data_IF_690092138481
#
_entry.id   IF_690092138481
#
_cell.length_a   1.000
_cell.length_b   1.000
_cell.length_c   1.000
_cell.angle_alpha   90.00
_cell.angle_beta   90.00
_cell.angle_gamma   90.00
#
_symmetry.space_group_name_H-M   'P 1'
#
loop_
_entity.id
_entity.type
_entity.pdbx_description
1 polymer ?
#
# COMPACT_ATOMS: atom_id res chain seq x y z
N UNK A 1 -32.46 21.65 -2.06
CA UNK A 1 -31.04 20.98 -1.74
C UNK A 1 -29.61 21.60 -1.70
N UNK A 2 -29.03 22.70 -2.44
CA UNK A 2 -27.74 23.13 -1.80
C UNK A 2 -28.03 23.83 -0.67
N UNK A 3 -29.29 24.20 -0.20
CA UNK A 3 -29.05 24.74 1.64
C UNK A 3 -28.88 23.31 2.56
N UNK A 4 -29.87 22.19 1.88
CA UNK A 4 -29.21 21.13 3.03
C UNK A 4 -28.36 20.13 2.65
N UNK A 5 -28.02 20.58 1.80
CA UNK A 5 -26.31 19.13 1.51
C UNK A 5 -25.40 19.81 0.87
N UNK A 6 -25.43 20.75 0.28
CA UNK A 6 -23.94 21.47 -0.54
C UNK A 6 -23.77 22.82 0.47
N UNK A 7 -24.22 23.07 1.29
CA UNK A 7 -23.70 24.33 1.71
C UNK A 7 -22.79 23.58 2.94
N UNK A 8 -21.62 24.28 3.01
CA UNK A 8 -20.67 24.52 3.85
C UNK A 8 -21.01 23.96 5.00
N UNK A 9 -21.89 24.58 5.71
CA UNK A 9 -22.68 24.73 6.85
C UNK A 9 -23.07 23.08 7.08
N UNK A 10 -23.82 22.79 6.12
CA UNK A 10 -24.28 21.57 5.73
C UNK A 10 -24.04 20.50 5.80
N UNK A 11 -22.32 20.89 5.17
CA UNK A 11 -21.18 19.29 5.42
C UNK A 11 -21.48 17.99 4.49
N UNK A 12 -22.43 17.98 3.65
CA UNK A 12 -22.72 17.07 2.62
C UNK A 12 -23.29 15.63 3.66
N UNK A 13 -24.56 15.87 4.23
CA UNK A 13 -24.81 14.91 4.89
C UNK A 13 -25.62 13.78 4.33
N UNK A 14 -25.36 12.25 5.03
CA UNK A 14 -25.82 11.36 4.15
C UNK A 14 -27.83 11.57 4.24
N UNK A 15 -28.15 10.53 3.44
CA UNK A 15 -29.12 10.28 2.98
C UNK A 15 -30.63 10.71 3.91
N UNK A 16 -29.87 9.75 4.81
CA UNK A 16 -31.03 10.13 6.06
C UNK A 16 -31.13 11.29 7.24
N UNK A 17 -29.91 11.81 7.45
CA UNK A 17 -29.76 13.28 7.75
C UNK A 17 -30.24 14.50 6.47
N UNK A 18 -30.09 14.32 5.31
CA UNK A 18 -31.00 15.02 4.08
C UNK A 18 -31.89 14.79 4.29
N UNK A 19 -32.48 13.80 4.17
CA UNK A 19 -34.35 13.91 4.07
C UNK A 19 -34.66 13.60 5.54
N UNK A 20 -34.24 13.96 6.52
CA UNK A 20 -34.65 14.33 8.37
C UNK A 20 -34.54 16.19 8.01
N UNK A 21 -33.21 16.72 7.66
CA UNK A 21 -33.30 18.27 7.28
C UNK A 21 -34.46 18.67 6.46
N UNK A 22 -34.66 18.30 5.33
CA UNK A 22 -35.24 18.75 3.72
C UNK A 22 -36.87 18.56 4.65
N UNK A 23 -37.49 17.02 5.20
CA UNK A 23 -38.69 16.60 6.05
C UNK A 23 -39.24 17.95 6.33
N UNK A 24 -38.18 18.88 7.01
CA UNK A 24 -38.96 19.28 8.46
C UNK A 24 -39.42 20.71 8.13
N UNK A 25 -39.11 21.35 6.51
CA UNK A 25 -39.86 22.33 5.98
C UNK A 25 -40.48 22.12 4.52
N UNK A 26 -40.18 20.56 3.81
CA UNK A 26 -40.75 20.47 2.51
C UNK A 26 -41.23 18.79 2.14
N UNK A 27 -42.65 18.87 1.67
CA UNK A 27 -42.83 16.85 1.25
C UNK A 27 -43.42 17.40 0.06
N UNK A 28 -43.08 16.39 -0.62
CA UNK A 28 -43.61 15.88 -1.89
C UNK A 28 -43.85 14.41 -2.22
N UNK A 29 -44.40 13.71 -2.83
CA UNK A 29 -44.03 12.32 -3.30
C UNK A 29 -43.39 12.25 -3.85
N UNK A 30 -42.55 11.41 -3.46
CA UNK A 30 -41.33 10.30 -4.32
C UNK A 30 -39.46 10.93 -4.00
N UNK A 31 -40.09 12.07 -2.53
CA UNK A 31 -39.15 12.98 -2.10
C UNK A 31 -37.89 11.74 -1.41
N UNK A 32 -37.99 10.63 -0.76
CA UNK A 32 -37.14 10.01 -0.55
C UNK A 32 -35.99 9.50 -1.92
N UNK A 33 -36.79 8.67 -2.65
CA UNK A 33 -35.93 8.52 -3.71
C UNK A 33 -34.93 9.30 -4.72
N UNK A 34 -36.10 10.49 -4.89
CA UNK A 34 -35.19 11.88 -5.35
C UNK A 34 -34.12 12.48 -4.38
N UNK A 35 -34.02 12.36 -2.95
CA UNK A 35 -33.23 12.84 -2.02
C UNK A 35 -31.79 11.82 -2.32
N UNK A 36 -32.49 10.25 -2.11
CA UNK A 36 -30.90 9.54 -2.89
C UNK A 36 -29.93 9.47 -4.46
N UNK A 37 -31.45 9.63 -5.48
CA UNK A 37 -30.72 10.09 -6.51
C UNK A 37 -29.17 11.35 -6.37
N UNK A 38 -30.39 12.18 -6.13
CA UNK A 38 -29.10 13.39 -5.81
C UNK A 38 -28.22 13.35 -4.56
N UNK A 39 -28.41 12.50 -3.71
CA UNK A 39 -26.65 12.38 -3.11
C UNK A 39 -25.95 11.24 -3.74
N UNK A 40 -26.27 10.52 -4.38
CA UNK A 40 -25.37 9.54 -4.94
C UNK A 40 -24.58 10.35 -6.33
N UNK A 41 -25.34 11.19 -6.93
CA UNK A 41 -24.73 11.96 -7.99
C UNK A 41 -23.73 13.33 -7.37
N UNK A 42 -23.59 13.39 -6.48
CA UNK A 42 -22.84 14.35 -5.55
C UNK A 42 -21.15 14.27 -5.77
N UNK A 43 -20.76 14.50 -6.28
CA UNK A 43 -19.16 14.18 -6.73
C UNK A 43 -18.57 14.36 -5.40
N UNK A 44 -18.59 15.49 -4.95
CA UNK A 44 -17.59 15.46 -3.48
C UNK A 44 -17.95 14.62 -2.34
N UNK A 45 -19.60 13.89 -2.43
CA UNK A 45 -20.02 12.65 -1.74
C UNK A 45 -19.37 11.48 -2.10
N UNK A 46 -18.75 11.17 -3.45
CA UNK A 46 -18.31 10.11 -4.27
C UNK A 46 -16.46 10.44 -3.65
N UNK A 47 -16.40 11.16 -3.71
CA UNK A 47 -14.64 11.54 -3.63
C UNK A 47 -14.17 10.91 -2.38
N UNK A 48 -15.52 11.43 -1.48
CA UNK A 48 -14.91 11.27 -0.07
C UNK A 48 -15.35 10.83 0.84
N UNK A 49 -16.75 9.95 0.30
CA UNK A 49 -17.17 8.75 1.15
C UNK A 49 -16.30 7.33 1.06
N UNK A 50 -16.32 6.81 2.71
CA UNK A 50 -15.93 5.23 2.65
C UNK A 50 -16.66 4.47 1.85
N UNK A 51 -15.96 3.96 0.69
CA UNK A 51 -16.89 2.92 0.01
C UNK A 51 -16.78 1.61 0.19
N UNK A 52 -17.96 1.32 1.24
CA UNK A 52 -18.55 0.28 1.89
C UNK A 52 -19.01 -0.86 0.90
N UNK A 53 -17.84 -1.36 0.11
CA UNK A 53 -17.97 -2.43 -0.80
C UNK A 53 -18.59 -3.50 -0.13
N UNK A 54 -19.93 -4.15 -0.23
CA UNK A 54 -20.14 -5.65 0.06
C UNK A 54 -19.31 -6.62 -0.29
N UNK A 55 -18.53 -6.57 -1.15
CA UNK A 55 -17.50 -7.71 -1.90
C UNK A 55 -15.99 -7.24 -1.62
N UNK A 56 -15.11 -7.29 -0.86
CA UNK A 56 -14.02 -7.56 -0.64
C UNK A 56 -13.51 -8.81 -1.62
N UNK A 57 -12.95 -8.53 -2.03
CA UNK A 57 -11.94 -8.86 -3.11
C UNK A 57 -11.22 -9.99 -2.28
N UNK A 58 -11.30 -11.35 -1.94
CA UNK A 58 -10.61 -12.23 -1.44
C UNK A 58 -9.21 -12.17 -1.00
N UNK A 59 -8.70 -11.84 0.32
CA UNK A 59 -7.65 -11.67 -0.23
C UNK A 59 -6.65 -13.18 0.35
N UNK A 60 -6.06 -13.83 -0.41
CA UNK A 60 -5.21 -15.23 -0.13
C UNK A 60 -3.94 -14.61 0.51
N UNK A 61 -3.76 -15.75 1.68
CA UNK A 61 -2.40 -15.27 2.14
C UNK A 61 -1.54 -15.84 1.42
N UNK A 62 -0.11 -15.25 1.17
CA UNK A 62 0.67 -15.49 0.84
C UNK A 62 1.14 -16.83 1.22
N UNK A 63 1.37 -17.96 1.29
CA UNK A 63 1.63 -19.79 1.76
C UNK A 63 2.86 -19.18 2.22
N UNK A 64 3.29 -19.02 3.78
CA UNK A 64 4.64 -19.03 4.81
C UNK A 64 5.24 -20.18 4.49
N UNK A 65 7.01 -20.39 3.55
CA UNK A 65 7.74 -21.06 3.44
C UNK A 65 8.22 -21.45 5.10
N UNK A 66 7.86 -22.98 5.21
CA UNK A 66 8.00 -23.55 6.22
C UNK A 66 9.76 -23.91 6.64
N UNK A 67 10.52 -22.73 6.13
CA UNK A 67 11.86 -23.15 5.69
C UNK A 67 12.79 -22.55 7.34
N UNK A 68 13.29 -23.61 7.92
CA UNK A 68 13.46 -23.51 9.15
C UNK A 68 14.99 -22.52 9.26
N UNK A 69 15.19 -21.87 8.47
CA UNK A 69 16.16 -20.70 8.44
C UNK A 69 15.71 -19.26 7.92
N UNK A 70 16.25 -18.44 8.71
CA UNK A 70 15.87 -17.03 8.74
C UNK A 70 16.86 -16.32 7.57
N UNK A 71 15.69 -15.55 6.75
CA UNK A 71 15.44 -14.57 5.77
C UNK A 71 15.74 -15.30 4.46
N UNK A 72 15.21 -16.67 4.70
CA UNK A 72 15.17 -17.52 3.50
C UNK A 72 13.84 -16.87 2.62
N UNK A 73 12.76 -16.42 3.39
CA UNK A 73 11.61 -15.59 2.37
C UNK A 73 11.99 -14.07 2.75
N UNK A 74 11.91 -13.35 1.99
CA UNK A 74 11.92 -12.23 2.31
C UNK A 74 11.53 -11.09 1.49
N UNK A 75 10.43 -9.83 2.07
CA UNK A 75 10.05 -8.86 1.63
C UNK A 75 10.59 -7.87 1.50
N UNK A 76 11.10 -7.54 0.52
CA UNK A 76 11.55 -6.15 0.46
C UNK A 76 10.72 -4.95 0.69
N UNK A 77 10.91 -3.68 0.50
CA UNK A 77 10.19 -2.34 0.44
C UNK A 77 11.04 -1.49 1.16
N UNK A 78 11.07 -0.25 -0.15
CA UNK A 78 11.87 1.09 -0.33
C UNK A 78 11.08 2.29 0.64
N UNK A 79 11.26 2.71 1.84
CA UNK A 79 10.85 3.64 2.47
C UNK A 79 11.63 4.91 1.56
N UNK A 80 10.85 5.93 0.69
CA UNK A 80 11.44 7.04 0.03
C UNK A 80 10.53 8.44 0.45
N UNK A 81 11.83 9.04 0.01
CA UNK A 81 11.32 10.77 0.56
C UNK A 81 11.21 11.22 2.16
N UNK A 82 12.25 10.34 2.38
CA UNK A 82 12.82 11.07 3.48
C UNK A 82 13.53 12.41 3.63
N UNK A 83 13.75 12.84 4.68
CA UNK A 83 14.44 14.56 4.82
C UNK A 83 15.94 13.86 4.66
N UNK A 84 16.79 14.26 4.13
CA UNK A 84 18.19 13.73 3.76
C UNK A 84 19.08 13.36 5.21
N UNK A 85 19.51 12.62 5.86
CA UNK A 85 20.42 12.20 7.01
C UNK A 85 21.91 11.04 5.98
N UNK A 86 22.99 11.98 6.70
CA UNK A 86 24.26 11.57 6.88
C UNK A 86 24.34 11.50 4.90
N UNK A 87 23.74 11.92 4.11
CA UNK A 87 23.59 11.83 2.83
C UNK A 87 22.90 10.69 2.16
N UNK A 88 22.25 10.08 2.62
CA UNK A 88 21.04 8.76 2.54
C UNK A 88 19.36 9.75 2.58
N UNK A 89 18.86 9.13 1.63
CA UNK A 89 17.04 9.98 1.36
C UNK A 89 16.34 8.67 1.26
N UNK A 90 16.57 7.22 1.40
CA UNK A 90 15.83 6.63 1.71
C UNK A 90 15.98 5.41 2.08
N UNK A 91 15.48 4.33 3.22
CA UNK A 91 15.53 3.24 3.52
C UNK A 91 15.13 2.00 2.70
N UNK A 92 15.80 1.16 2.57
CA UNK A 92 15.52 -0.52 2.29
C UNK A 92 15.58 -0.94 3.36
N UNK A 93 14.28 -1.26 3.58
CA UNK A 93 13.62 -2.48 4.12
C UNK A 93 13.53 -4.45 3.82
N UNK A 94 14.44 -5.22 4.44
CA UNK A 94 13.86 -6.26 4.59
C UNK A 94 13.39 -6.97 5.66
N UNK A 95 12.59 -7.79 5.24
CA UNK A 95 11.65 -8.59 6.32
C UNK A 95 12.06 -9.71 6.36
N UNK A 96 12.01 -10.79 7.32
CA UNK A 96 11.60 -12.45 7.08
C UNK A 96 10.34 -12.26 7.47
N UNK A 97 10.20 -13.01 6.44
CA UNK A 97 8.61 -13.65 5.95
C UNK A 97 8.44 -14.54 6.60
N UNK A 98 9.72 -15.74 6.48
CA UNK A 98 9.13 -16.73 6.96
C UNK A 98 9.12 -17.20 7.85
N UNK A 99 10.76 -17.35 9.35
CA UNK A 99 10.94 -17.53 10.26
C UNK A 99 10.69 -16.60 10.94
N UNK A 100 11.72 -15.49 11.65
CA UNK A 100 12.20 -15.04 12.96
C UNK A 100 10.98 -13.79 12.53
N UNK A 101 10.61 -12.86 11.30
CA UNK A 101 9.46 -11.58 11.59
C UNK A 101 10.86 -10.36 11.68
N UNK A 102 12.37 -10.92 11.74
CA UNK A 102 13.04 -9.91 12.16
C UNK A 102 13.21 -8.65 10.96
N UNK A 103 13.44 -7.50 10.96
CA UNK A 103 13.77 -6.77 9.95
C UNK A 103 15.18 -5.85 10.07
N UNK A 104 15.23 -6.00 8.83
CA UNK A 104 16.99 -5.32 8.81
C UNK A 104 16.59 -3.68 7.43
N UNK A 105 17.11 -2.43 7.98
CA UNK A 105 17.17 -1.38 7.72
C UNK A 105 18.04 -1.00 6.90
N UNK A 106 18.78 -0.38 5.61
CA UNK A 106 20.18 -0.12 5.10
C UNK A 106 19.21 1.25 4.65
N UNK A 107 20.17 2.23 4.77
CA UNK A 107 20.31 3.54 4.53
C UNK A 107 20.90 3.18 2.91
N UNK A 108 19.43 4.06 2.14
CA UNK A 108 20.11 4.36 0.87
C UNK A 108 20.03 5.24 0.15
N UNK A 109 19.89 5.55 -1.46
CA UNK A 109 19.50 6.58 -2.10
C UNK A 109 18.05 6.03 -2.44
N UNK A 110 17.35 7.21 -2.97
CA UNK A 110 15.66 7.30 -3.33
C UNK A 110 16.01 6.51 -5.00
N UNK A 111 16.94 6.86 -5.74
CA UNK A 111 17.25 6.47 -7.45
C UNK A 111 18.03 5.26 -7.47
N UNK A 112 18.29 4.44 -6.32
CA UNK A 112 18.92 2.75 -6.19
C UNK A 112 18.12 2.31 -6.91
N UNK A 113 18.60 1.23 -7.71
CA UNK A 113 18.58 0.47 -8.96
C UNK A 113 18.51 -1.18 -8.28
N UNK A 114 17.55 -1.60 -8.95
CA UNK A 114 17.50 -3.28 -8.47
C UNK A 114 18.83 -3.96 -8.23
N UNK A 115 20.03 -3.21 -9.27
CA UNK A 115 21.92 -4.19 -9.12
C UNK A 115 22.04 -3.14 -7.82
N UNK A 116 21.73 -1.84 -7.47
CA UNK A 116 22.02 -1.68 -6.09
C UNK A 116 21.66 -2.39 -5.06
N UNK A 117 20.12 -2.23 -5.21
CA UNK A 117 19.87 -3.32 -3.91
C UNK A 117 20.65 -4.77 -4.02
N UNK A 118 20.66 -5.61 -5.12
CA UNK A 118 21.50 -6.48 -4.99
C UNK A 118 23.06 -6.54 -4.12
N UNK A 119 23.51 -5.52 -4.69
CA UNK A 119 24.80 -4.97 -3.80
C UNK A 119 24.83 -4.80 -2.23
N UNK A 120 23.75 -4.23 -1.83
CA UNK A 120 23.37 -3.78 -0.22
C UNK A 120 23.01 -5.43 0.25
N UNK A 121 22.34 -5.77 -0.34
CA UNK A 121 22.06 -7.71 0.45
C UNK A 121 23.15 -8.01 0.74
N UNK A 122 23.84 -8.04 -0.48
CA UNK A 122 25.30 -9.04 -0.96
C UNK A 122 26.39 -8.84 0.31
N UNK A 123 26.56 -7.57 0.53
CA UNK A 123 27.16 -6.89 1.67
C UNK A 123 26.77 -7.31 2.89
N UNK A 124 25.38 -6.57 3.55
CA UNK A 124 25.03 -6.86 4.89
C UNK A 124 23.98 -7.82 5.36
N UNK A 125 23.53 -8.47 4.22
CA UNK A 125 22.72 -10.23 4.71
C UNK A 125 23.38 -11.48 4.32
N UNK A 126 23.99 -11.33 3.09
CA UNK A 126 24.41 -12.50 2.47
C UNK A 126 25.81 -13.15 3.36
N UNK A 127 26.47 -12.49 3.96
CA UNK A 127 27.61 -13.15 5.05
C UNK A 127 26.86 -14.15 6.05
N UNK A 128 25.20 -13.42 6.62
CA UNK A 128 25.03 -14.43 7.70
C UNK A 128 23.76 -15.48 6.97
N UNK A 129 22.97 -14.81 6.04
CA UNK A 129 21.74 -15.57 5.64
C UNK A 129 22.00 -16.66 4.59
N UNK A 130 22.85 -15.97 3.54
CA UNK A 130 22.86 -16.69 2.24
C UNK A 130 21.73 -15.65 1.15
N UNK A 131 21.79 -16.37 0.21
CA UNK A 131 20.66 -16.28 -0.64
C UNK A 131 19.06 -16.61 -0.13
N UNK A 132 18.16 -15.71 -0.50
CA UNK A 132 17.02 -16.34 -0.26
C UNK A 132 16.33 -17.37 -1.39
N UNK A 133 15.57 -17.64 -1.08
CA UNK A 133 14.46 -18.97 -2.19
C UNK A 133 13.18 -17.97 -2.51
N UNK A 134 12.74 -17.46 -2.13
CA UNK A 134 12.18 -16.28 -2.25
C UNK A 134 12.07 -14.52 -1.87
N UNK A 135 11.67 -14.01 -3.10
CA UNK A 135 11.90 -12.71 -2.47
C UNK A 135 10.35 -12.06 -2.79
N UNK A 136 9.64 -11.02 -2.03
CA UNK A 136 8.47 -10.56 -2.22
C UNK A 136 8.44 -8.94 -2.41
N UNK A 137 8.14 -8.45 -3.07
CA UNK A 137 8.42 -7.16 -3.26
C UNK A 137 7.08 -6.62 -4.07
N UNK A 138 6.83 -5.47 -4.04
CA UNK A 138 5.45 -4.44 -4.38
C UNK A 138 6.45 -4.08 -5.73
N UNK A 139 7.82 -3.49 -5.77
CA UNK A 139 9.08 -2.58 -6.87
C UNK A 139 7.89 -3.75 -8.40
N UNK A 140 8.25 -2.65 -9.20
CA UNK A 140 7.98 -2.70 -10.91
C UNK A 140 8.84 -4.71 -10.93
N UNK A 141 7.94 -4.73 -11.67
CA UNK A 141 8.54 -6.82 -12.50
C UNK A 141 10.09 -6.27 -12.35
N UNK A 142 10.15 -5.04 -13.66
CA UNK A 142 11.56 -4.96 -14.12
C UNK A 142 12.77 -4.72 -12.99
N UNK A 143 12.39 -4.10 -12.07
CA UNK A 143 13.30 -3.84 -11.15
C UNK A 143 14.03 -5.09 -10.42
N UNK A 144 12.67 -5.91 -10.15
CA UNK A 144 12.98 -7.12 -9.26
C UNK A 144 13.82 -8.23 -10.31
N UNK A 145 13.70 -8.31 -11.88
CA UNK A 145 14.48 -8.52 -12.98
C UNK A 145 15.75 -8.67 -12.81
N UNK A 146 15.99 -6.82 -12.43
CA UNK A 146 17.87 -6.62 -12.58
C UNK A 146 18.30 -7.50 -10.64
N UNK A 147 17.41 -7.11 -9.85
CA UNK A 147 17.61 -7.45 -8.75
C UNK A 147 17.99 -8.74 -8.66
N UNK A 148 17.45 -9.75 -8.91
CA UNK A 148 17.91 -11.11 -9.22
C UNK A 148 18.87 -11.74 -10.38
N UNK A 149 18.88 -11.28 -11.46
CA UNK A 149 20.37 -11.46 -12.31
C UNK A 149 21.59 -10.68 -11.67
N UNK A 150 21.16 -9.55 -11.16
CA UNK A 150 22.71 -8.94 -10.39
C UNK A 150 23.04 -10.03 -9.22
N UNK A 151 21.71 -10.51 -8.28
CA UNK A 151 22.39 -11.75 -7.58
C UNK A 151 22.53 -12.97 -8.04
N UNK A 152 22.43 -13.43 -9.25
CA UNK A 152 23.29 -14.67 -9.75
C UNK A 152 24.36 -14.16 -10.36
N UNK A 153 24.86 -13.26 -11.42
CA UNK A 153 25.68 -12.97 -12.25
C UNK A 153 27.25 -12.24 -10.86
N UNK A 154 26.45 -11.93 -9.56
CA UNK A 154 27.63 -11.87 -8.77
C UNK A 154 28.42 -12.73 -7.83
N UNK A 155 26.93 -13.80 -7.68
CA UNK A 155 27.57 -15.20 -6.71
C UNK A 155 28.34 -16.31 -7.96
N UNK A 156 27.98 -15.90 -9.38
CA UNK A 156 28.63 -17.15 -10.00
C UNK A 156 27.71 -18.31 -10.09
N UNK A 157 26.59 -18.31 -9.61
CA UNK A 157 25.56 -19.47 -9.52
C UNK A 157 24.96 -19.53 -11.47
N UNK A 158 25.58 -20.45 -11.79
CA UNK A 158 25.26 -20.34 -13.17
C UNK A 158 23.84 -22.09 -13.09
#
# INVERSE_FOLDING_TARGET
MVQFHNSPTAGHPGRDNTLALVSQHYWWPGMTTWIEQYIAGCALCQQNKICTMKKKTPLYCIPGDSSMHPFNVVALDLITQLPKANGYDAILTIVDQGCSRAAIFLPCHMTITGEGVALLYLKNLFPWFRVPSKVISDQDPQFMSHFAQALTTKLSIG
#
